data_IF_340274507193
#
_entry.id   IF_340274507193
#
_cell.length_a   1.000
_cell.length_b   1.000
_cell.length_c   1.000
_cell.angle_alpha   90.00
_cell.angle_beta   90.00
_cell.angle_gamma   90.00
#
_symmetry.space_group_name_H-M   'P 1'
#
loop_
_entity.id
_entity.type
_entity.pdbx_description
1 polymer ?
#
# COMPACT_ATOMS: atom_id res chain seq x y z
N UNK A 1 35.70 7.39 -34.69
CA UNK A 1 35.57 7.35 -33.61
C UNK A 1 34.32 6.85 -33.35
N UNK A 2 33.82 5.39 -32.79
CA UNK A 2 32.72 4.63 -33.13
C UNK A 2 31.45 5.36 -31.82
N UNK A 3 30.56 5.25 -32.63
CA UNK A 3 29.52 5.95 -31.71
C UNK A 3 29.13 4.97 -30.33
N UNK A 4 29.24 5.52 -29.24
CA UNK A 4 28.83 4.74 -27.77
C UNK A 4 27.46 4.59 -28.39
N UNK A 5 27.16 3.12 -28.91
CA UNK A 5 24.82 2.56 -29.00
C UNK A 5 24.94 3.12 -26.81
N UNK A 6 23.81 3.47 -26.71
CA UNK A 6 23.17 3.39 -25.75
C UNK A 6 22.76 2.25 -25.13
N UNK A 7 23.42 2.36 -23.60
CA UNK A 7 22.75 0.92 -23.09
C UNK A 7 21.13 0.66 -22.71
N UNK A 8 20.77 -0.35 -23.42
CA UNK A 8 19.34 -0.85 -23.40
C UNK A 8 18.98 -0.61 -21.94
N UNK A 9 17.52 -0.14 -21.78
CA UNK A 9 16.82 0.10 -20.80
C UNK A 9 16.27 -1.25 -20.61
N UNK A 10 16.70 -1.70 -19.83
CA UNK A 10 15.62 -2.63 -19.26
C UNK A 10 14.11 -1.62 -18.12
N UNK A 11 13.51 -1.47 -18.93
CA UNK A 11 12.60 -0.55 -18.30
C UNK A 11 11.68 -1.70 -17.60
N UNK A 12 12.21 -1.29 -16.57
CA UNK A 12 11.29 -1.41 -15.04
C UNK A 12 9.98 -1.26 -15.20
N UNK A 13 9.03 -2.31 -15.03
CA UNK A 13 7.25 -1.65 -15.09
C UNK A 13 6.92 -1.20 -14.37
N UNK A 14 7.68 -0.90 -13.06
CA UNK A 14 7.06 0.27 -11.82
C UNK A 14 8.43 0.99 -11.28
N UNK A 15 8.46 2.25 -11.47
CA UNK A 15 9.19 3.17 -10.86
C UNK A 15 9.79 2.75 -9.48
N UNK A 16 11.29 3.20 -9.28
CA UNK A 16 11.35 2.94 -7.58
C UNK A 16 10.86 3.93 -6.90
N UNK A 17 10.67 3.17 -5.92
CA UNK A 17 9.80 3.66 -4.22
C UNK A 17 10.89 4.27 -3.89
N UNK A 18 11.59 5.31 -4.41
CA UNK A 18 12.59 6.10 -3.33
C UNK A 18 12.42 7.69 -3.73
N UNK A 19 13.16 8.23 -3.08
CA UNK A 19 13.43 9.47 -3.18
C UNK A 19 14.22 9.95 -4.43
N UNK A 20 14.29 10.80 -5.12
CA UNK A 20 15.22 10.99 -6.12
C UNK A 20 16.58 11.52 -6.22
N UNK A 21 16.75 12.18 -5.38
CA UNK A 21 18.08 12.56 -4.69
C UNK A 21 18.89 11.08 -4.43
N UNK A 22 18.36 10.42 -3.57
CA UNK A 22 18.80 9.45 -3.15
C UNK A 22 19.11 8.47 -4.18
N UNK A 23 18.15 8.02 -5.16
CA UNK A 23 18.51 7.44 -6.67
C UNK A 23 20.10 7.98 -7.67
N UNK A 24 20.05 9.45 -7.21
CA UNK A 24 21.62 10.45 -7.87
C UNK A 24 22.59 9.81 -7.03
N UNK A 25 22.37 10.10 -5.78
CA UNK A 25 23.48 9.49 -4.99
C UNK A 25 24.17 7.93 -5.21
N UNK A 26 22.77 6.99 -5.31
CA UNK A 26 23.31 6.14 -5.36
C UNK A 26 23.63 5.35 -6.63
N UNK A 27 23.26 6.27 -7.75
CA UNK A 27 24.15 6.20 -9.28
C UNK A 27 25.69 6.44 -9.24
N UNK A 28 25.83 8.01 -8.13
CA UNK A 28 27.34 8.21 -8.33
C UNK A 28 28.17 7.50 -7.26
N UNK A 29 27.78 6.33 -6.97
CA UNK A 29 28.66 5.73 -6.20
C UNK A 29 29.15 4.68 -7.05
N UNK A 30 30.83 4.43 -6.84
CA UNK A 30 31.28 3.82 -7.51
C UNK A 30 31.17 1.88 -7.28
N UNK A 31 31.07 1.64 -5.76
CA UNK A 31 30.68 0.30 -5.51
C UNK A 31 28.96 -0.03 -5.63
N UNK A 32 28.50 1.26 -6.42
CA UNK A 32 26.92 0.68 -6.64
C UNK A 32 26.64 0.85 -8.22
N UNK A 33 27.53 1.60 -8.86
CA UNK A 33 27.27 2.01 -9.87
C UNK A 33 27.35 1.07 -11.35
N UNK A 34 26.65 0.99 -12.69
CA UNK A 34 26.07 0.86 -13.48
C UNK A 34 25.64 -0.39 -13.46
N UNK A 35 25.08 -1.10 -11.81
CA UNK A 35 24.53 -2.04 -12.06
C UNK A 35 23.03 -2.07 -12.08
N UNK A 36 22.69 -2.22 -13.98
CA UNK A 36 20.90 -2.31 -13.74
C UNK A 36 20.18 -2.82 -12.89
N UNK A 37 18.84 -2.48 -12.43
CA UNK A 37 18.14 -2.68 -11.45
C UNK A 37 17.58 -4.63 -11.44
N UNK A 38 18.26 -4.69 -12.59
CA UNK A 38 17.93 -5.91 -12.75
C UNK A 38 19.61 -6.89 -12.58
N UNK A 39 20.02 -7.64 -11.34
CA UNK A 39 20.32 -8.83 -11.24
C UNK A 39 19.25 -9.59 -12.52
N UNK A 40 19.79 -10.93 -13.07
CA UNK A 40 19.25 -11.04 -14.24
C UNK A 40 18.20 -12.55 -13.89
N UNK A 41 17.44 -11.80 -13.18
CA UNK A 41 16.43 -12.78 -12.58
C UNK A 41 15.05 -12.01 -12.72
N UNK A 42 14.28 -12.17 -14.30
CA UNK A 42 12.76 -11.65 -14.05
C UNK A 42 12.57 -11.77 -12.39
N UNK A 43 12.46 -13.09 -12.39
CA UNK A 43 11.87 -13.41 -11.17
C UNK A 43 11.98 -12.30 -9.86
N UNK A 44 13.04 -11.67 -9.90
CA UNK A 44 12.96 -10.75 -8.52
C UNK A 44 12.53 -9.46 -8.86
N UNK A 45 12.03 -8.69 -10.15
CA UNK A 45 11.92 -7.19 -10.31
C UNK A 45 10.29 -8.42 -10.36
N UNK A 46 9.59 -9.26 -10.75
CA UNK A 46 8.37 -9.85 -10.89
C UNK A 46 7.55 -9.65 -8.98
N UNK A 47 8.68 -9.98 -8.58
CA UNK A 47 8.86 -9.85 -7.13
C UNK A 47 8.26 -8.64 -6.51
N UNK A 48 9.16 -7.38 -6.66
CA UNK A 48 9.60 -6.13 -6.37
C UNK A 48 7.95 -5.36 -6.71
N UNK A 49 7.25 -5.42 -8.57
CA UNK A 49 6.35 -5.18 -8.46
C UNK A 49 5.25 -5.33 -8.14
N UNK A 50 4.91 -6.59 -7.70
CA UNK A 50 3.81 -7.00 -7.14
C UNK A 50 4.12 -6.57 -5.60
N UNK A 51 4.85 -6.48 -4.90
CA UNK A 51 5.00 -5.99 -3.43
C UNK A 51 4.72 -4.34 -3.93
N UNK A 52 5.11 -3.55 -4.96
CA UNK A 52 4.89 -2.08 -4.60
C UNK A 52 3.96 -1.83 -5.47
N UNK A 53 2.75 -2.67 -6.35
CA UNK A 53 1.29 -2.63 -6.59
C UNK A 53 0.57 -2.99 -5.30
N UNK A 54 1.27 -3.39 -4.48
CA UNK A 54 0.53 -4.14 -3.19
C UNK A 54 -0.50 -5.62 -3.33
N UNK A 55 0.35 -5.92 -4.31
CA UNK A 55 -0.81 -7.30 -4.46
C UNK A 55 -0.50 -8.81 -3.23
N UNK A 56 0.67 -8.41 -2.73
CA UNK A 56 1.00 -9.32 -1.70
C UNK A 56 2.22 -8.01 -0.79
N UNK A 57 1.65 -8.57 0.52
CA UNK A 57 2.40 -8.00 1.65
C UNK A 57 4.29 -7.75 1.52
N UNK A 58 4.57 -6.73 1.61
CA UNK A 58 6.34 -6.40 1.58
C UNK A 58 6.90 -7.28 2.45
N UNK A 59 6.73 -7.89 3.30
CA UNK A 59 7.22 -8.70 4.08
C UNK A 59 6.78 -10.37 3.97
N UNK A 60 6.31 -10.53 2.56
CA UNK A 60 5.87 -11.97 1.40
C UNK A 60 7.30 -13.05 1.65
N UNK A 61 7.04 -13.82 2.05
CA UNK A 61 7.85 -14.65 2.13
C UNK A 61 7.90 -15.95 1.28
N UNK A 62 9.10 -15.68 -0.11
CA UNK A 62 9.20 -16.61 -1.40
C UNK A 62 10.10 -17.88 -1.18
N UNK A 63 9.43 -19.13 -2.03
CA UNK A 63 10.13 -20.34 -2.18
C UNK A 63 11.32 -19.92 -3.20
N UNK A 64 12.50 -19.65 -3.35
CA UNK A 64 13.74 -19.66 -4.06
C UNK A 64 14.49 -21.06 -4.14
N UNK A 65 14.01 -21.46 -5.79
CA UNK A 65 14.23 -22.69 -5.94
C UNK A 65 16.33 -22.59 -6.03
N UNK A 66 16.47 -23.90 -5.30
CA UNK A 66 18.09 -23.76 -5.00
C UNK A 66 18.37 -23.45 -3.87
N UNK A 67 17.60 -23.32 -2.70
CA UNK A 67 18.14 -22.59 -1.57
C UNK A 67 17.26 -23.79 -0.87
N UNK A 68 17.62 -23.84 0.60
CA UNK A 68 17.15 -24.81 1.35
C UNK A 68 15.85 -23.91 1.88
N UNK A 69 15.86 -22.79 1.85
CA UNK A 69 14.79 -21.96 2.52
C UNK A 69 13.67 -20.70 2.12
N UNK A 70 12.84 -20.61 2.30
CA UNK A 70 12.37 -19.63 1.87
C UNK A 70 12.32 -18.23 2.68
N UNK A 71 12.51 -16.95 1.88
CA UNK A 71 13.24 -15.62 2.18
C UNK A 71 12.32 -15.05 1.45
N UNK A 72 12.04 -13.30 2.63
CA UNK A 72 11.60 -12.24 2.10
C UNK A 72 12.45 -11.09 0.96
N UNK A 73 12.04 -10.43 0.41
CA UNK A 73 12.89 -10.09 -0.76
C UNK A 73 13.77 -9.10 -0.13
N UNK A 74 13.35 -8.45 1.36
CA UNK A 74 14.91 -7.89 1.98
C UNK A 74 15.86 -8.79 1.95
N UNK A 75 15.33 -10.09 2.45
CA UNK A 75 16.68 -11.33 2.60
C UNK A 75 17.54 -11.80 2.20
N UNK A 76 16.19 -11.63 0.57
CA UNK A 76 17.35 -12.46 -0.32
C UNK A 76 18.17 -10.79 -1.07
N UNK A 77 17.78 -9.55 -1.20
CA UNK A 77 18.45 -8.21 -1.11
C UNK A 77 19.50 -8.18 -0.10
N UNK A 78 19.69 -8.55 0.75
CA UNK A 78 20.89 -8.24 1.91
C UNK A 78 21.91 -9.71 1.29
N UNK A 79 21.12 -10.69 1.09
CA UNK A 79 22.31 -11.85 0.73
C UNK A 79 22.69 -11.59 -0.70
N UNK A 80 22.53 -10.47 -1.25
CA UNK A 80 22.88 -10.42 -2.19
C UNK A 80 23.74 -8.97 -2.56
N UNK A 81 23.51 -8.09 -1.65
CA UNK A 81 24.76 -6.92 -1.72
C UNK A 81 23.70 -5.40 -2.46
N UNK A 82 22.19 -5.79 -2.88
CA UNK A 82 21.42 -5.32 -3.58
C UNK A 82 20.51 -4.47 -2.72
N UNK A 83 21.83 -2.70 -2.68
CA UNK A 83 21.55 -1.98 -1.98
C UNK A 83 20.25 -1.16 -2.54
N UNK A 84 19.89 -0.38 -3.70
CA UNK A 84 18.90 0.00 -4.18
C UNK A 84 17.71 -0.65 -3.71
N UNK A 85 17.51 -2.02 -3.45
CA UNK A 85 16.49 -2.85 -3.27
C UNK A 85 16.11 -3.12 -1.51
N UNK A 86 17.17 -3.31 -0.99
CA UNK A 86 17.17 -2.79 0.24
C UNK A 86 16.37 -1.23 0.90
N UNK A 87 17.17 -0.16 0.12
CA UNK A 87 16.67 1.16 0.40
C UNK A 87 14.84 0.85 0.23
N UNK A 88 14.22 0.29 -0.99
CA UNK A 88 13.23 0.28 -1.10
C UNK A 88 12.13 -0.75 -0.95
N UNK A 89 12.74 -1.51 0.28
CA UNK A 89 12.15 -2.37 1.07
C UNK A 89 11.97 -1.90 2.24
N UNK A 90 13.25 -0.94 2.95
CA UNK A 90 12.55 -0.18 3.97
C UNK A 90 11.98 0.63 4.11
N UNK A 91 11.97 1.68 2.66
CA UNK A 91 10.95 2.65 2.49
C UNK A 91 9.24 2.09 2.15
N UNK A 92 9.12 1.16 1.49
CA UNK A 92 7.95 0.20 1.77
C UNK A 92 7.27 -0.49 3.39
N UNK A 93 7.99 0.26 4.20
CA UNK A 93 8.27 -0.31 5.23
C UNK A 93 7.89 -1.81 5.88
N UNK A 94 9.26 -2.73 5.30
CA UNK A 94 9.62 -4.25 5.41
C UNK A 94 10.20 -4.22 7.07
N UNK A 95 9.67 -5.18 7.28
CA UNK A 95 9.90 -5.41 8.76
C UNK A 95 11.39 -5.81 8.50
N UNK A 96 12.23 -4.87 9.22
CA UNK A 96 13.97 -5.19 9.12
C UNK A 96 14.36 -6.32 10.26
N UNK A 97 13.42 -6.48 10.80
CA UNK A 97 14.12 -7.84 11.77
C UNK A 97 12.72 -9.60 11.41
N UNK A 98 12.81 -9.62 9.98
CA UNK A 98 12.25 -10.72 9.84
C UNK A 98 12.74 -11.89 9.82
N UNK A 99 12.27 -12.56 10.01
CA UNK A 99 13.12 -14.33 10.20
C UNK A 99 12.64 -14.89 9.02
N UNK A 100 14.09 -15.75 8.77
CA UNK A 100 13.46 -17.21 8.30
C UNK A 100 13.02 -18.46 8.85
N UNK A 101 13.13 -19.85 8.50
CA UNK A 101 12.64 -20.71 9.41
C UNK A 101 14.16 -21.06 9.72
N UNK A 102 14.89 -20.32 9.72
CA UNK A 102 16.37 -20.67 10.41
C UNK A 102 16.02 -19.59 11.39
N UNK A 103 15.32 -18.80 11.66
CA UNK A 103 15.85 -17.75 12.77
C UNK A 103 16.64 -16.45 12.06
N UNK A 104 17.06 -16.48 10.78
CA UNK A 104 18.16 -15.26 10.50
C UNK A 104 17.42 -14.20 10.28
N UNK A 105 17.74 -12.71 10.29
CA UNK A 105 17.43 -11.31 9.80
C UNK A 105 17.64 -11.61 8.48
N UNK A 106 17.47 -9.78 7.89
CA UNK A 106 17.93 -9.33 6.43
C UNK A 106 19.38 -9.10 7.27
N UNK A 107 19.98 -8.67 8.17
CA UNK A 107 21.37 -8.42 8.55
C UNK A 107 22.23 -9.82 8.95
N UNK A 108 21.34 -11.19 9.80
CA UNK A 108 21.93 -12.15 9.44
C UNK A 108 22.83 -12.53 8.13
N UNK A 109 21.58 -12.67 7.16
CA UNK A 109 22.06 -13.29 6.36
C UNK A 109 23.01 -12.23 5.28
N UNK A 110 23.09 -10.92 5.07
CA UNK A 110 24.34 -9.68 4.82
C UNK A 110 25.60 -10.27 5.36
N UNK A 111 25.72 -10.56 6.85
CA UNK A 111 26.84 -10.53 7.70
C UNK A 111 27.49 -12.18 6.86
N UNK A 112 26.75 -13.37 7.11
CA UNK A 112 26.22 -14.66 6.25
C UNK A 112 27.27 -14.47 5.23
N UNK A 113 26.78 -13.85 4.31
CA UNK A 113 27.21 -13.95 3.10
C UNK A 113 28.69 -13.31 2.70
N UNK A 114 29.04 -12.15 3.78
CA UNK A 114 29.94 -11.53 3.73
C UNK A 114 30.98 -12.39 4.12
N UNK A 115 31.19 -13.46 5.24
CA UNK A 115 32.04 -14.05 5.99
C UNK A 115 32.24 -15.96 4.91
N UNK A 116 30.76 -15.82 4.26
CA UNK A 116 31.33 -17.31 3.11
C UNK A 116 32.04 -16.42 2.08
N UNK A 117 31.91 -15.46 1.65
CA UNK A 117 32.69 -14.77 0.54
C UNK A 117 34.26 -15.00 0.93
N UNK A 118 35.09 -14.65 2.33
CA UNK A 118 36.01 -14.39 3.04
C UNK A 118 36.80 -16.27 2.85
N UNK A 119 35.69 -17.19 2.97
CA UNK A 119 36.06 -18.57 3.61
C UNK A 119 36.28 -19.28 1.71
N UNK A 120 35.37 -18.96 0.82
CA UNK A 120 35.54 -19.53 -0.83
C UNK A 120 36.17 -18.35 -1.53
N UNK A 121 36.81 -17.99 -1.59
CA UNK A 121 37.57 -16.75 -2.40
C UNK A 121 37.15 -16.82 -4.11
N UNK A 122 38.02 -17.93 -4.33
CA UNK A 122 37.58 -18.59 -5.78
C UNK A 122 36.56 -18.78 -6.55
N UNK A 123 35.36 -18.96 -5.62
CA UNK A 123 33.65 -18.62 -6.06
C UNK A 123 33.44 -17.76 -6.87
N UNK A 124 32.99 -18.29 -8.25
CA UNK A 124 32.74 -16.96 -9.24
C UNK A 124 31.53 -16.00 -8.77
N UNK A 125 31.78 -14.72 -8.48
CA UNK A 125 30.57 -13.85 -8.11
C UNK A 125 30.45 -12.61 -8.80
N UNK A 126 29.32 -11.74 -8.58
CA UNK A 126 29.55 -10.41 -9.24
C UNK A 126 30.36 -9.97 -9.03
N UNK A 127 30.79 -8.64 -9.49
CA UNK A 127 32.05 -7.97 -8.83
C UNK A 127 31.43 -6.55 -8.46
N UNK A 128 32.08 -6.36 -7.11
CA UNK A 128 31.70 -5.72 -5.72
C UNK A 128 30.29 -5.70 -5.18
N UNK A 129 30.18 -7.40 -5.19
CA UNK A 129 29.26 -7.23 -4.04
C UNK A 129 29.72 -7.65 -2.78
N UNK A 130 30.77 -7.89 -2.13
CA UNK A 130 31.65 -7.79 -0.92
C UNK A 130 31.67 -6.37 -0.50
N UNK A 131 31.50 -5.39 -0.66
CA UNK A 131 31.63 -4.01 -0.57
C UNK A 131 30.45 -3.71 -0.29
N UNK A 132 29.68 -3.79 -1.37
CA UNK A 132 28.36 -3.90 -1.42
C UNK A 132 27.51 -4.50 -0.32
N UNK A 133 27.37 -5.58 -0.15
CA UNK A 133 26.96 -6.10 1.05
C UNK A 133 27.51 -5.59 2.54
N UNK A 134 28.65 -5.34 2.93
CA UNK A 134 29.09 -4.13 3.60
C UNK A 134 27.81 -3.05 3.62
N UNK A 135 27.98 -2.34 3.10
CA UNK A 135 27.15 -0.92 3.19
C UNK A 135 25.74 -1.21 3.24
N UNK A 136 24.79 -2.28 2.84
CA UNK A 136 24.13 -2.88 3.39
C UNK A 136 23.84 -3.79 4.70
N UNK A 137 24.76 -4.17 5.64
CA UNK A 137 25.04 -4.42 6.56
C UNK A 137 24.81 -3.15 7.80
N UNK A 138 25.45 -2.08 6.97
CA UNK A 138 25.61 -1.15 7.52
C UNK A 138 24.65 -0.18 7.67
N UNK A 139 24.03 -0.24 6.74
CA UNK A 139 22.24 0.36 6.23
C UNK A 139 21.00 -0.32 7.19
N UNK A 140 21.50 -1.67 7.35
CA UNK A 140 20.49 -2.12 8.68
C UNK A 140 21.19 -2.23 9.95
N UNK A 141 21.96 -1.58 10.19
CA UNK A 141 22.72 -2.17 11.66
C UNK A 141 22.07 -0.08 11.73
N UNK A 142 22.06 1.07 11.41
CA UNK A 142 21.60 2.37 11.00
C UNK A 142 20.43 2.51 11.17
N UNK A 143 19.43 1.43 10.39
CA UNK A 143 18.19 1.28 10.35
C UNK A 143 17.35 0.50 11.48
N UNK A 144 18.45 0.63 12.67
CA UNK A 144 18.13 -0.40 13.90
C UNK A 144 17.41 -1.76 14.02
N UNK A 145 18.13 -2.62 12.76
CA UNK A 145 17.94 -3.98 12.84
C UNK A 145 18.33 -4.49 14.17
N UNK A 146 17.94 -5.74 14.93
CA UNK A 146 18.26 -6.29 15.73
C UNK A 146 19.18 -6.83 15.84
N UNK A 147 20.62 -6.54 16.64
CA UNK A 147 21.90 -7.29 16.66
C UNK A 147 22.67 -8.16 17.15
N UNK A 148 21.74 -8.45 17.99
CA UNK A 148 21.68 -9.93 18.54
C UNK A 148 21.22 -11.04 18.14
N UNK A 149 20.46 -11.00 17.00
CA UNK A 149 19.73 -11.86 16.66
C UNK A 149 20.38 -13.24 16.62
N UNK A 150 20.99 -14.36 17.18
CA UNK A 150 21.26 -15.49 16.87
C UNK A 150 20.66 -16.64 15.61
N UNK A 151 21.58 -16.80 14.80
CA UNK A 151 20.94 -18.06 14.33
C UNK A 151 20.96 -19.18 14.70
N UNK A 152 20.89 -20.44 14.39
CA UNK A 152 21.28 -21.97 15.10
C UNK A 152 22.16 -21.66 16.18
N UNK A 153 23.48 -21.14 15.92
CA UNK A 153 24.58 -21.19 16.80
C UNK A 153 25.64 -19.99 17.01
N UNK A 154 25.19 -19.43 16.45
CA UNK A 154 25.88 -17.78 16.32
C UNK A 154 25.48 -16.70 16.00
N UNK A 155 26.01 -15.23 16.80
CA UNK A 155 25.31 -14.10 16.36
C UNK A 155 26.11 -13.03 14.75
N UNK A 156 25.57 -12.22 14.54
CA UNK A 156 26.17 -11.66 13.59
C UNK A 156 27.80 -11.00 14.16
N UNK A 157 28.03 -10.51 15.37
CA UNK A 157 29.04 -9.97 16.22
C UNK A 157 29.76 -11.36 15.98
N UNK A 158 29.71 -12.16 16.50
CA UNK A 158 30.80 -13.67 16.31
C UNK A 158 30.88 -14.37 15.49
N UNK A 159 30.03 -13.77 13.84
CA UNK A 159 30.42 -14.39 12.95
C UNK A 159 31.41 -13.32 12.10
N UNK A 160 31.40 -12.16 12.43
CA UNK A 160 32.38 -11.08 12.06
C UNK A 160 33.91 -11.60 13.32
N UNK A 161 33.34 -11.41 14.31
CA UNK A 161 34.57 -12.12 15.13
C UNK A 161 35.53 -13.48 14.99
N UNK A 162 34.90 -14.62 14.09
CA UNK A 162 35.30 -15.38 13.79
C UNK A 162 35.89 -15.35 12.21
N UNK A 163 35.86 -14.07 11.37
CA UNK A 163 36.04 -14.02 9.89
C UNK A 163 38.10 -13.80 9.81
N UNK A 164 38.13 -14.75 8.72
CA UNK A 164 39.60 -14.38 8.47
C UNK A 164 40.22 -12.92 8.19
N UNK A 165 39.02 -12.15 7.42
CA UNK A 165 39.11 -11.05 6.83
C UNK A 165 38.63 -9.93 8.08
N UNK A 166 39.25 -9.32 8.95
CA UNK A 166 38.06 -8.27 9.54
C UNK A 166 37.56 -7.37 9.23
N UNK A 167 36.41 -6.96 9.59
CA UNK A 167 35.76 -5.86 9.00
C UNK A 167 35.23 -4.97 10.24
N UNK A 168 36.18 -4.37 10.61
CA UNK A 168 36.41 -3.72 12.16
C UNK A 168 35.05 -2.50 11.73
N UNK A 169 35.07 -1.93 10.70
CA UNK A 169 33.97 -1.10 10.60
C UNK A 169 32.35 -1.64 10.73
N UNK A 170 32.07 -2.59 10.60
CA UNK A 170 30.63 -3.87 10.76
C UNK A 170 30.53 -3.94 12.78
N UNK A 171 32.33 -4.31 13.33
CA UNK A 171 32.16 -4.84 14.58
C UNK A 171 31.78 -3.71 15.22
N UNK A 172 32.64 -2.31 15.08
CA UNK A 172 32.43 -1.45 15.57
C UNK A 172 30.43 -0.75 15.67
N UNK A 173 30.38 -0.90 14.51
CA UNK A 173 29.22 -0.43 14.61
C UNK A 173 28.33 -0.91 15.12
N UNK A 174 28.20 -2.49 15.25
CA UNK A 174 27.53 -3.73 15.92
C UNK A 174 27.41 -2.92 17.46
N UNK A 175 28.96 -2.95 17.75
CA UNK A 175 29.09 -2.33 19.02
C UNK A 175 28.32 -1.41 19.94
N UNK A 176 28.08 -0.04 18.95
CA UNK A 176 27.83 0.94 19.00
C UNK A 176 26.13 0.91 19.19
N UNK A 177 25.67 0.23 18.31
CA UNK A 177 24.68 -0.50 18.16
C UNK A 177 24.00 -1.66 19.42
N UNK A 178 24.70 -1.69 20.33
CA UNK A 178 24.45 -2.39 21.09
C UNK A 178 24.45 -4.06 21.52
N UNK A 179 25.44 -4.48 20.24
CA UNK A 179 25.90 -5.86 20.45
C UNK A 179 26.40 -6.14 21.51
N UNK A 180 26.14 -7.32 22.25
CA UNK A 180 26.54 -7.79 23.30
C UNK A 180 27.17 -9.28 22.83
N UNK A 181 28.24 -9.72 23.54
CA UNK A 181 28.06 -11.16 23.66
C UNK A 181 29.04 -11.81 25.19
N UNK A 182 28.31 -12.93 25.51
CA UNK A 182 28.70 -13.94 26.39
C UNK A 182 29.96 -14.90 25.52
N UNK A 183 31.11 -15.23 25.84
CA UNK A 183 32.57 -15.47 25.40
C UNK A 183 32.21 -17.04 25.57
N UNK A 184 31.15 -17.88 25.08
CA UNK A 184 31.69 -19.31 25.66
C UNK A 184 31.92 -20.11 23.83
N UNK A 185 32.78 -20.37 23.35
CA UNK A 185 33.22 -21.09 22.34
C UNK A 185 33.50 -22.52 23.08
N UNK A 186 33.36 -23.01 22.47
CA UNK A 186 34.17 -24.40 22.73
C UNK A 186 34.96 -25.00 21.74
N UNK A 187 35.35 -24.29 20.65
CA UNK A 187 36.40 -24.29 19.71
C UNK A 187 36.70 -23.03 19.17
N UNK A 188 38.03 -22.36 20.05
CA UNK A 188 38.01 -21.02 20.44
C UNK A 188 37.89 -20.10 19.22
N UNK A 189 38.17 -18.31 19.27
CA UNK A 189 38.45 -17.87 17.86
C UNK A 189 39.67 -17.70 17.79
N UNK A 190 40.01 -17.38 16.50
CA UNK A 190 41.78 -17.17 15.75
C UNK A 190 41.00 -15.51 15.91
N UNK A 191 41.43 -15.16 17.48
CA UNK A 191 42.03 -13.68 17.80
C UNK A 191 43.18 -13.48 18.55
N UNK A 192 43.67 -12.37 17.59
CA UNK A 192 45.32 -12.50 18.59
C UNK A 192 44.94 -11.71 20.13
N UNK A 193 45.34 -11.53 20.90
CA UNK A 193 45.73 -10.88 21.99
C UNK A 193 45.27 -9.01 22.02
N UNK A 194 45.97 -8.86 20.67
CA UNK A 194 45.31 -7.75 20.40
C UNK A 194 44.15 -7.32 20.04
N UNK A 195 43.27 -8.29 19.22
CA UNK A 195 42.42 -7.72 18.59
C UNK A 195 41.32 -8.34 19.81
N UNK A 196 41.33 -9.02 21.08
CA UNK A 196 41.02 -8.99 22.41
C UNK A 196 40.97 -8.14 22.85
N UNK A 197 42.04 -7.41 23.06
CA UNK A 197 42.45 -6.09 23.93
C UNK A 197 41.53 -4.90 23.45
N UNK A 198 41.34 -4.69 22.26
CA UNK A 198 40.77 -3.49 21.52
C UNK A 198 39.05 -3.92 21.60
N UNK A 199 38.80 -5.21 21.26
CA UNK A 199 37.46 -4.95 21.58
C UNK A 199 36.70 -4.93 22.83
N UNK A 200 37.48 -5.63 24.00
CA UNK A 200 37.29 -5.07 25.19
C UNK A 200 37.23 -3.99 25.72
N UNK A 201 38.28 -2.86 24.77
CA UNK A 201 38.21 -1.36 25.08
C UNK A 201 37.09 -0.99 24.55
N UNK A 202 36.90 -1.35 23.32
CA UNK A 202 35.41 -0.98 22.73
C UNK A 202 34.15 -0.84 23.22
N UNK A 203 33.84 -2.40 23.81
CA UNK A 203 32.64 -2.66 24.88
C UNK A 203 32.49 -1.63 25.70
N UNK A 204 33.91 -1.73 26.39
CA UNK A 204 34.34 -0.65 27.82
C UNK A 204 33.50 0.88 27.34
N UNK A 205 33.98 1.12 26.43
CA UNK A 205 33.94 2.38 26.03
C UNK A 205 32.79 2.65 24.69
N UNK A 206 31.98 1.51 24.90
CA UNK A 206 30.63 2.12 23.61
C UNK A 206 29.43 2.84 24.57
N UNK A 207 28.64 3.57 23.51
CA UNK A 207 27.69 4.29 23.81
C UNK A 207 26.58 4.18 24.50
N UNK A 208 26.29 4.46 25.47
CA UNK A 208 24.83 3.80 26.93
C UNK A 208 23.72 3.78 26.10
N UNK A 209 23.56 4.89 24.77
CA UNK A 209 22.31 4.78 23.94
C UNK A 209 22.99 4.59 22.29
N UNK A 210 22.12 3.68 22.01
CA UNK A 210 22.32 3.38 20.35
C UNK A 210 22.13 4.89 19.65
N UNK A 211 23.02 5.00 18.48
CA UNK A 211 22.67 6.22 17.67
C UNK A 211 21.78 6.63 17.10
N UNK A 212 21.40 7.77 16.73
CA UNK A 212 19.97 8.04 16.56
C UNK A 212 19.99 7.63 14.95
N UNK A 213 18.46 6.68 15.19
CA UNK A 213 18.37 6.23 13.58
C UNK A 213 18.13 7.49 12.41
N UNK A 214 18.21 7.22 11.80
CA UNK A 214 18.41 8.29 10.32
C UNK A 214 16.83 7.83 9.27
N UNK A 215 15.66 8.81 8.96
CA UNK A 215 14.55 8.62 9.06
C UNK A 215 14.35 7.72 7.49
N UNK A 216 13.47 6.40 7.62
CA UNK A 216 13.27 5.67 6.62
C UNK A 216 13.06 6.14 5.59
N UNK A 217 12.53 7.74 5.07
CA UNK A 217 12.00 8.07 3.98
C UNK A 217 13.27 8.70 3.48
N UNK A 218 14.40 8.24 3.83
CA UNK A 218 16.02 8.64 3.50
C UNK A 218 15.89 10.52 3.22
N UNK A 219 15.40 11.44 3.77
CA UNK A 219 15.37 12.85 3.66
C UNK A 219 16.75 13.05 3.79
N UNK A 220 17.66 12.55 4.16
CA UNK A 220 18.84 12.92 5.07
C UNK A 220 18.71 13.27 6.57
N UNK A 221 17.55 13.44 7.10
CA UNK A 221 17.26 13.71 8.30
C UNK A 221 16.90 12.69 9.45
N UNK A 222 17.33 13.10 10.53
CA UNK A 222 17.02 11.89 11.70
C UNK A 222 15.84 11.49 12.04
N UNK A 223 15.15 10.39 12.29
CA UNK A 223 13.63 10.27 12.19
C UNK A 223 12.98 11.32 13.26
N UNK A 224 14.00 11.14 14.69
CA UNK A 224 13.23 12.71 15.61
C UNK A 224 13.03 13.78 14.72
N UNK A 225 13.37 14.24 14.00
CA UNK A 225 13.31 15.44 12.84
C UNK A 225 12.60 15.36 11.75
N UNK A 226 11.99 14.07 11.41
CA UNK A 226 11.56 14.00 10.81
C UNK A 226 9.83 13.07 11.19
N UNK A 227 9.97 11.98 10.79
CA UNK A 227 8.45 11.15 10.50
C UNK A 227 8.52 10.70 11.97
N UNK A 228 9.29 11.18 12.99
CA UNK A 228 8.76 11.27 14.52
C UNK A 228 8.45 12.43 14.98
N UNK A 229 8.54 13.69 14.65
CA UNK A 229 7.53 14.96 15.10
C UNK A 229 6.13 14.79 14.41
N UNK A 230 5.90 13.60 13.25
CA UNK A 230 4.34 13.48 13.10
C UNK A 230 4.46 13.28 11.43
N UNK A 231 2.73 13.31 11.03
CA UNK A 231 2.64 12.45 9.72
C UNK A 231 3.29 13.47 8.40
N UNK A 232 4.18 12.70 7.63
CA UNK A 232 4.59 13.63 6.27
C UNK A 232 3.64 13.31 4.82
N UNK A 233 3.73 14.28 3.93
CA UNK A 233 3.11 13.98 2.77
C UNK A 233 3.85 12.59 2.28
N UNK A 234 2.91 11.99 1.75
CA UNK A 234 2.85 10.75 1.13
C UNK A 234 3.24 11.42 -0.76
N UNK A 235 4.62 10.58 -0.87
CA UNK A 235 5.56 11.30 -2.17
C UNK A 235 4.34 10.94 -3.15
N UNK A 236 4.90 11.90 -4.28
CA UNK A 236 3.90 12.30 -5.43
C UNK A 236 3.98 11.17 -6.57
N UNK A 237 5.23 11.04 -6.63
CA UNK A 237 5.77 10.04 -7.64
C UNK A 237 6.11 8.69 -7.24
N UNK A 238 5.46 8.44 -6.36
CA UNK A 238 5.51 7.23 -5.48
C UNK A 238 3.86 6.07 -6.24
N UNK A 239 3.75 5.47 -6.43
CA UNK A 239 2.76 4.53 -6.54
C UNK A 239 1.67 4.57 -5.32
N UNK A 240 0.21 4.67 -6.21
CA UNK A 240 -0.99 5.46 -5.21
C UNK A 240 -0.98 4.29 -4.27
N UNK A 241 -1.40 4.38 -2.86
CA UNK A 241 -1.45 3.27 -1.76
C UNK A 241 -3.02 2.40 -2.37
N UNK A 242 -3.65 3.72 -3.13
CA UNK A 242 -5.41 2.45 -3.67
C UNK A 242 -4.90 1.61 -4.19
N UNK A 243 -3.66 0.84 -4.94
CA UNK A 243 -3.60 -0.03 -5.74
C UNK A 243 -4.31 0.31 -7.20
N UNK A 244 -4.27 1.19 -7.38
CA UNK A 244 -4.66 1.42 -8.91
C UNK A 244 -3.57 1.49 -10.00
N UNK A 245 -2.37 0.98 -9.89
CA UNK A 245 -1.44 0.93 -10.25
C UNK A 245 -1.07 1.99 -11.38
N UNK A 246 -1.19 3.34 -10.57
CA UNK A 246 -0.61 4.64 -11.25
C UNK A 246 0.03 5.44 -10.12
N UNK A 247 0.96 6.08 -10.28
CA UNK A 247 1.64 7.17 -8.91
C UNK A 247 0.84 8.21 -8.64
N UNK A 248 0.77 8.34 -7.27
CA UNK A 248 -0.19 9.00 -6.24
C UNK A 248 -0.74 10.34 -7.21
N UNK A 249 0.27 11.49 -8.06
CA UNK A 249 0.02 12.49 -8.51
C UNK A 249 -0.83 12.54 -9.31
N UNK A 250 -0.68 10.78 -10.17
CA UNK A 250 -1.84 11.08 -11.38
C UNK A 250 -3.46 9.92 -10.98
N UNK A 251 -3.55 10.09 -9.83
CA UNK A 251 -4.41 8.76 -8.95
C UNK A 251 -5.13 9.63 -7.94
N UNK A 252 -5.04 9.53 -6.83
CA UNK A 252 -5.91 9.80 -5.66
C UNK A 252 -5.45 11.10 -5.23
N UNK A 253 -4.70 11.79 -5.41
CA UNK A 253 -4.07 13.37 -5.86
C UNK A 253 -4.99 14.13 -6.67
N UNK A 254 -5.22 13.47 -7.64
CA UNK A 254 -6.18 14.03 -8.84
C UNK A 254 -7.89 13.82 -8.45
N UNK A 255 -7.79 13.06 -7.29
CA UNK A 255 -8.96 12.67 -6.72
C UNK A 255 -9.33 13.50 -5.54
N UNK A 256 -9.08 14.58 -4.99
CA UNK A 256 -8.43 15.48 -3.80
C UNK A 256 -8.50 14.27 -2.71
N UNK A 257 -8.09 12.99 -2.71
CA UNK A 257 -7.52 12.42 -1.44
C UNK A 257 -6.37 12.19 -1.18
N UNK A 258 -6.26 12.51 0.00
CA UNK A 258 -4.76 12.76 0.40
C UNK A 258 -4.31 11.58 1.35
N UNK A 259 -2.83 11.25 1.60
CA UNK A 259 -2.22 10.10 1.58
C UNK A 259 -1.08 11.03 2.65
N UNK A 260 -0.82 10.27 3.65
CA UNK A 260 0.04 10.84 4.51
C UNK A 260 1.35 9.65 4.91
N UNK A 261 2.71 9.81 4.68
CA UNK A 261 3.32 8.56 5.66
C UNK A 261 3.47 9.15 7.51
N UNK A 262 3.36 8.19 7.50
CA UNK A 262 3.07 7.89 9.34
C UNK A 262 3.84 6.91 9.75
N UNK A 263 5.06 7.83 10.59
CA UNK A 263 5.83 6.42 11.78
C UNK A 263 5.29 5.69 12.60
N UNK A 264 5.35 4.28 12.35
CA UNK A 264 4.81 2.92 13.32
C UNK A 264 5.95 3.19 13.93
N UNK A 265 5.78 3.34 15.52
CA UNK A 265 6.68 3.21 16.44
C UNK A 265 6.97 1.53 17.08
N UNK A 266 5.64 0.69 17.15
CA UNK A 266 5.89 -0.51 17.35
C UNK A 266 6.50 -1.27 16.26
N UNK A 267 6.19 -1.38 15.31
CA UNK A 267 6.43 -1.95 13.86
C UNK A 267 7.95 -1.40 13.41
N UNK A 268 8.61 0.22 14.06
CA UNK A 268 9.69 0.62 13.00
C UNK A 268 9.59 0.85 11.96
N UNK A 269 8.31 0.92 11.07
CA UNK A 269 8.82 1.52 9.87
C UNK A 269 7.93 2.63 9.54
N UNK A 270 7.30 3.33 8.39
CA UNK A 270 6.88 3.74 8.12
C UNK A 270 5.94 3.37 7.09
N UNK A 271 4.38 3.56 6.90
CA UNK A 271 3.45 3.20 6.59
C UNK A 271 2.31 4.91 6.13
N UNK A 272 1.43 4.10 5.00
CA UNK A 272 0.97 5.22 4.11
C UNK A 272 -0.46 5.09 4.98
N UNK A 273 -0.78 6.54 5.65
CA UNK A 273 -2.51 6.36 5.83
C UNK A 273 -2.71 7.34 5.18
N UNK A 274 -4.29 6.85 4.66
CA UNK A 274 -5.21 7.87 4.16
C UNK A 274 -5.60 9.15 5.23
N UNK A 275 -5.70 10.38 4.74
CA UNK A 275 -6.03 11.24 5.47
C UNK A 275 -7.66 11.14 5.10
N UNK A 276 -8.37 11.32 6.16
CA UNK A 276 -10.04 11.14 6.22
C UNK A 276 -10.53 12.39 6.04
N UNK A 277 -11.12 12.81 5.61
CA UNK A 277 -11.97 14.21 5.91
C UNK A 277 -13.27 13.48 6.16
N UNK A 278 -14.39 14.19 7.31
CA UNK A 278 -15.41 13.72 6.94
C UNK A 278 -16.15 13.66 5.83
N UNK A 279 -16.83 12.48 5.09
CA UNK A 279 -18.13 12.69 4.30
C UNK A 279 -19.14 13.64 5.04
N UNK A 280 -19.24 15.17 4.67
CA UNK A 280 -20.46 15.52 4.84
C UNK A 280 -21.40 14.96 3.76
N UNK A 281 -22.61 13.87 4.08
CA UNK A 281 -23.06 13.51 3.35
C UNK A 281 -24.36 14.29 3.64
N UNK A 282 -24.84 15.58 3.06
CA UNK A 282 -26.52 15.49 3.03
C UNK A 282 -27.18 14.34 2.71
N UNK A 283 -27.93 13.93 3.25
CA UNK A 283 -28.99 12.62 3.26
C UNK A 283 -30.26 13.64 1.83
N UNK A 284 -30.35 13.11 0.71
CA UNK A 284 -31.30 14.15 -0.13
C UNK A 284 -32.54 14.52 0.56
N UNK A 285 -33.24 15.83 0.35
CA UNK A 285 -33.97 16.47 0.81
C UNK A 285 -35.27 15.73 1.40
N UNK A 286 -35.69 14.75 0.61
CA UNK A 286 -36.51 13.68 0.69
C UNK A 286 -36.34 12.63 1.78
N UNK A 287 -34.70 12.35 1.59
CA UNK A 287 -34.90 11.29 3.02
C UNK A 287 -34.77 12.24 3.97
N UNK A 288 -34.28 13.73 4.06
CA UNK A 288 -34.49 14.64 5.41
C UNK A 288 -35.65 14.60 5.92
N UNK A 289 -36.79 14.78 4.95
CA UNK A 289 -38.02 14.57 5.39
C UNK A 289 -38.69 14.00 5.29
N UNK A 290 -38.68 12.35 5.55
CA UNK A 290 -39.25 11.23 5.71
C UNK A 290 -38.00 10.78 7.49
N UNK A 291 -37.00 11.46 7.47
CA UNK A 291 -36.22 11.33 8.64
C UNK A 291 -36.87 12.20 9.72
N UNK A 292 -37.19 13.78 9.27
CA UNK A 292 -37.89 14.86 10.22
C UNK A 292 -39.23 14.26 10.67
N UNK A 293 -39.92 14.01 9.57
CA UNK A 293 -41.58 13.06 9.90
C UNK A 293 -41.63 12.44 10.69
N UNK A 294 -40.51 11.15 11.09
CA UNK A 294 -40.54 10.34 11.29
C UNK A 294 -39.39 10.57 12.98
N UNK A 295 -39.18 11.89 13.04
CA UNK A 295 -38.62 12.05 14.53
C UNK A 295 -38.43 13.36 15.06
N UNK A 296 -39.31 13.70 16.34
CA UNK A 296 -38.57 14.93 17.20
C UNK A 296 -37.26 15.41 17.34
N UNK A 297 -37.16 16.32 16.82
CA UNK A 297 -35.89 16.97 17.35
C UNK A 297 -34.98 16.33 17.55
N UNK A 298 -33.45 17.20 17.61
CA UNK A 298 -32.22 17.51 18.14
C UNK A 298 -31.30 16.17 17.93
N UNK A 299 -30.71 16.06 17.12
CA UNK A 299 -28.93 16.07 16.93
C UNK A 299 -28.25 16.46 15.69
N UNK A 300 -27.22 17.21 15.42
CA UNK A 300 -26.29 17.75 14.92
C UNK A 300 -25.25 17.74 15.46
N UNK A 301 -24.35 16.41 15.85
CA UNK A 301 -22.98 16.52 16.66
C UNK A 301 -22.02 16.64 15.14
N UNK A 302 -20.89 17.52 15.80
CA UNK A 302 -19.68 18.46 15.43
C UNK A 302 -18.78 17.01 14.35
N UNK A 303 -18.49 17.87 13.24
CA UNK A 303 -17.98 17.13 11.98
C UNK A 303 -16.62 16.34 12.63
N UNK A 304 -16.26 15.44 12.58
CA UNK A 304 -15.00 14.58 13.19
C UNK A 304 -13.90 15.69 12.84
N UNK A 305 -12.99 15.60 14.13
CA UNK A 305 -11.36 15.98 13.54
C UNK A 305 -10.85 14.74 12.57
N UNK A 306 -9.78 15.40 12.13
CA UNK A 306 -9.14 14.76 11.19
C UNK A 306 -8.49 13.37 11.25
N UNK A 307 -9.06 12.35 10.45
CA UNK A 307 -8.83 10.77 10.99
C UNK A 307 -7.54 10.57 10.10
N UNK A 308 -6.86 9.93 10.78
CA UNK A 308 -5.98 9.01 9.83
C UNK A 308 -6.42 7.47 9.53
N UNK A 309 -6.77 6.57 8.66
CA UNK A 309 -6.70 5.43 8.19
C UNK A 309 -6.17 4.34 7.41
N UNK A 310 -5.76 3.34 7.83
CA UNK A 310 -4.47 2.60 6.96
C UNK A 310 -5.12 2.38 5.42
N UNK A 311 -4.81 1.71 4.78
CA UNK A 311 -5.21 1.57 3.22
C UNK A 311 -6.32 0.09 3.63
N UNK A 312 -5.85 -0.80 4.09
CA UNK A 312 -7.09 -1.93 4.47
C UNK A 312 -8.14 -1.19 5.19
N UNK A 313 -7.92 -0.44 6.19
CA UNK A 313 -8.96 0.32 6.85
C UNK A 313 -10.47 0.45 6.26
N UNK A 314 -11.55 0.36 6.74
CA UNK A 314 -12.55 0.69 5.89
C UNK A 314 -12.70 2.11 5.75
N UNK A 315 -12.51 2.78 4.62
CA UNK A 315 -13.12 4.09 4.52
C UNK A 315 -14.02 5.26 5.09
N UNK A 316 -13.71 6.16 5.61
CA UNK A 316 -14.76 6.83 6.56
C UNK A 316 -16.35 6.73 5.90
N UNK A 317 -15.99 6.85 4.15
CA UNK A 317 -17.43 7.09 3.33
C UNK A 317 -18.15 5.99 3.57
N UNK A 318 -17.73 4.54 4.25
CA UNK A 318 -18.11 3.00 4.01
C UNK A 318 -18.38 3.10 5.65
N UNK A 319 -18.12 3.64 6.58
CA UNK A 319 -17.93 3.36 8.05
C UNK A 319 -19.40 4.52 8.22
N UNK A 320 -19.21 5.42 7.73
CA UNK A 320 -20.80 6.17 7.41
C UNK A 320 -22.03 5.88 6.90
N UNK A 321 -22.32 4.28 7.45
CA UNK A 321 -23.96 3.84 6.78
C UNK A 321 -24.81 4.79 6.30
N UNK A 322 -24.69 5.97 6.78
CA UNK A 322 -25.49 7.50 6.77
C UNK A 322 -26.83 6.74 6.76
N UNK A 323 -27.11 6.18 7.48
CA UNK A 323 -28.15 5.72 8.17
C UNK A 323 -28.05 6.28 9.89
N UNK A 324 -28.90 7.37 10.12
CA UNK A 324 -28.97 7.54 11.16
C UNK A 324 -28.77 6.60 12.32
N UNK A 325 -27.98 6.71 13.40
CA UNK A 325 -27.16 5.96 14.41
C UNK A 325 -29.06 4.55 14.73
N UNK A 326 -30.02 5.52 15.12
CA UNK A 326 -31.01 5.34 15.44
C UNK A 326 -32.54 4.93 14.34
N UNK A 327 -31.64 4.78 13.38
CA UNK A 327 -32.24 3.29 12.48
C UNK A 327 -31.27 2.46 12.52
N UNK A 328 -30.23 2.15 13.65
CA UNK A 328 -29.44 0.89 13.61
C UNK A 328 -30.27 -0.24 13.91
N UNK A 329 -31.35 0.03 14.55
CA UNK A 329 -32.42 -1.40 14.43
C UNK A 329 -32.92 -1.87 13.38
N UNK A 330 -32.64 -3.59 13.08
CA UNK A 330 -33.14 -3.82 11.82
C UNK A 330 -34.74 -4.02 11.86
N UNK A 331 -35.51 -3.95 12.84
CA UNK A 331 -36.74 -3.63 12.74
C UNK A 331 -37.30 -2.35 12.40
N UNK A 332 -36.73 -1.12 12.49
CA UNK A 332 -37.26 0.26 11.72
C UNK A 332 -36.75 0.07 10.28
N UNK A 333 -35.97 -0.92 10.23
CA UNK A 333 -35.02 -1.13 8.51
C UNK A 333 -36.37 -1.61 7.90
N UNK A 334 -37.26 -2.91 8.69
CA UNK A 334 -37.81 -3.48 7.97
C UNK A 334 -39.41 -2.61 7.50
N UNK A 335 -40.09 -2.03 8.21
CA UNK A 335 -41.08 -1.17 8.93
C UNK A 335 -40.64 0.28 7.87
N UNK A 336 -39.67 0.57 7.58
CA UNK A 336 -39.54 1.96 6.49
C UNK A 336 -39.05 1.44 4.96
N UNK A 337 -38.32 0.45 4.80
CA UNK A 337 -38.57 -0.32 3.51
C UNK A 337 -39.80 -0.86 3.03
N UNK A 338 -40.88 -1.36 3.76
CA UNK A 338 -42.10 -2.00 3.44
C UNK A 338 -43.16 -0.46 3.11
N UNK A 339 -42.74 0.51 4.00
CA UNK A 339 -43.49 2.15 3.58
C UNK A 339 -43.17 2.31 2.45
N UNK A 340 -42.14 2.44 2.01
CA UNK A 340 -41.23 2.68 0.51
C UNK A 340 -41.62 2.12 -0.56
N UNK A 341 -41.71 0.90 0.14
CA UNK A 341 -41.94 -0.30 -1.04
C UNK A 341 -43.82 0.04 -1.54
N UNK A 342 -44.58 0.12 -0.27
CA UNK A 342 -45.96 0.47 -0.75
C UNK A 342 -46.06 1.44 -1.29
N UNK A 343 -45.42 2.77 -0.99
CA UNK A 343 -45.26 3.88 -2.33
C UNK A 343 -44.98 3.99 -3.53
N UNK A 344 -44.09 2.82 -3.53
CA UNK A 344 -43.73 2.53 -5.15
C UNK A 344 -42.27 3.25 -5.07
N UNK A 345 -41.76 4.09 -4.74
CA UNK A 345 -40.92 5.26 -4.65
C UNK A 345 -39.56 4.19 -4.51
N UNK A 346 -39.02 2.97 -4.87
CA UNK A 346 -37.93 2.26 -4.47
C UNK A 346 -38.25 0.66 -5.32
N UNK A 347 -37.44 0.13 -5.70
CA UNK A 347 -37.71 -1.05 -6.40
C UNK A 347 -37.45 -2.03 -5.55
N UNK A 348 -38.43 -3.55 -5.50
CA UNK A 348 -38.26 -4.43 -4.58
C UNK A 348 -37.13 -5.19 -4.83
N UNK A 349 -36.69 -5.54 -5.55
CA UNK A 349 -35.33 -5.95 -6.20
C UNK A 349 -34.05 -5.54 -5.31
N UNK A 350 -33.96 -4.32 -5.29
CA UNK A 350 -33.15 -3.08 -4.71
C UNK A 350 -33.61 -3.54 -2.84
N UNK A 351 -34.58 -3.37 -2.62
CA UNK A 351 -34.57 -3.25 -0.90
C UNK A 351 -34.56 -4.71 -0.79
N UNK A 352 -34.66 -5.64 -1.58
CA UNK A 352 -34.55 -7.33 -1.23
C UNK A 352 -32.83 -7.36 -0.81
N UNK A 353 -32.20 -6.95 -1.54
CA UNK A 353 -30.56 -6.77 -1.73
C UNK A 353 -30.30 -5.96 -0.76
N UNK A 354 -31.14 -4.74 -0.18
CA UNK A 354 -30.55 -3.60 0.87
C UNK A 354 -30.40 -4.46 2.06
N UNK A 355 -31.55 -5.04 2.69
CA UNK A 355 -31.51 -6.25 3.79
C UNK A 355 -30.42 -7.21 3.82
N UNK A 356 -30.34 -7.90 2.88
CA UNK A 356 -29.23 -8.81 3.03
C UNK A 356 -27.85 -8.08 3.12
N UNK A 357 -27.33 -6.79 2.89
CA UNK A 357 -26.21 -6.12 3.58
C UNK A 357 -26.03 -5.24 4.38
N UNK A 358 -24.28 -4.92 5.10
CA UNK A 358 -25.12 -4.41 6.31
C UNK A 358 -24.19 -3.18 6.37
N UNK A 359 -24.66 -2.72 4.78
CA UNK A 359 -24.30 -1.27 4.30
C UNK A 359 -25.15 -0.54 3.50
N UNK A 360 -25.80 1.03 3.14
CA UNK A 360 -26.34 1.39 2.70
C UNK A 360 -25.87 1.87 1.49
N UNK A 361 -26.60 1.02 0.46
CA UNK A 361 -26.28 1.08 -1.06
C UNK A 361 -26.92 2.02 -1.82
N UNK A 362 -25.84 3.22 -2.03
CA UNK A 362 -25.66 4.43 -2.23
C UNK A 362 -23.88 4.57 -3.58
N UNK A 363 -24.51 5.76 -4.32
CA UNK A 363 -23.36 6.44 -5.18
C UNK A 363 -22.43 6.35 -4.27
N UNK A 364 -20.72 6.15 -4.04
CA UNK A 364 -19.84 6.12 -3.62
C UNK A 364 -19.08 6.86 -4.63
N UNK A 365 -19.50 7.24 -5.48
CA UNK A 365 -18.57 8.13 -6.73
C UNK A 365 -17.15 7.67 -6.37
N UNK A 366 -15.95 8.96 -6.31
CA UNK A 366 -14.64 8.56 -7.07
C UNK A 366 -14.12 9.10 -5.01
N UNK A 367 -15.16 8.75 -4.15
CA UNK A 367 -14.82 8.96 -2.48
C UNK A 367 -14.14 7.72 -2.33
N UNK A 368 -14.15 6.92 -2.56
CA UNK A 368 -13.52 5.38 -2.00
C UNK A 368 -12.89 4.31 -3.77
N UNK A 369 -11.61 3.41 -2.83
CA UNK A 369 -10.98 3.17 -4.03
C UNK A 369 -11.94 2.66 -5.04
N UNK A 370 -11.86 2.53 -6.31
CA UNK A 370 -12.58 1.49 -7.53
C UNK A 370 -12.34 0.33 -7.38
N UNK A 371 -11.73 -0.65 -6.70
CA UNK A 371 -11.71 -2.07 -6.31
C UNK A 371 -12.27 -2.27 -5.99
N UNK A 372 -12.18 -1.58 -4.04
CA UNK A 372 -13.47 -1.78 -3.18
C UNK A 372 -15.00 -1.78 -3.71
N UNK A 373 -15.10 -0.36 -4.38
CA UNK A 373 -16.80 0.13 -4.60
C UNK A 373 -16.93 -1.20 -5.25
N UNK A 374 -16.39 -1.91 -6.34
CA UNK A 374 -16.59 -2.69 -7.43
C UNK A 374 -17.02 -4.38 -6.59
N UNK A 375 -15.94 -4.46 -5.47
CA UNK A 375 -16.40 -5.22 -4.30
C UNK A 375 -17.96 -4.97 -3.94
N UNK A 376 -17.92 -3.84 -3.25
CA UNK A 376 -19.49 -3.70 -2.79
C UNK A 376 -20.67 -3.72 -3.71
N UNK A 377 -20.56 -3.28 -4.68
CA UNK A 377 -21.66 -3.32 -6.08
C UNK A 377 -21.47 -4.94 -6.76
N UNK A 378 -20.16 -5.64 -6.72
CA UNK A 378 -20.67 -7.27 -6.58
C UNK A 378 -21.07 -7.92 -6.23
N UNK A 379 -21.00 -7.77 -4.24
CA UNK A 379 -21.61 -8.72 -3.67
C UNK A 379 -23.32 -7.98 -3.08
N UNK A 380 -23.46 -6.41 -3.52
CA UNK A 380 -24.74 -6.61 -3.60
C UNK A 380 -25.89 -7.08 -4.76
N UNK A 381 -25.13 -6.83 -6.17
CA UNK A 381 -25.38 -7.27 -7.07
C UNK A 381 -25.63 -9.20 -7.13
N UNK A 382 -25.01 -9.67 -6.11
CA UNK A 382 -25.11 -10.95 -6.54
C UNK A 382 -26.66 -11.40 -5.45
N UNK A 383 -26.88 -10.58 -4.61
CA UNK A 383 -28.40 -10.77 -4.08
C UNK A 383 -29.35 -10.11 -4.97
N UNK A 384 -29.50 -9.43 -5.34
CA UNK A 384 -29.84 -9.28 -6.92
C UNK A 384 -30.07 -10.07 -7.50
N UNK A 385 -29.21 -10.75 -8.05
CA UNK A 385 -29.34 -12.02 -8.49
C UNK A 385 -30.27 -13.23 -8.20
N UNK A 386 -30.36 -13.68 -6.89
CA UNK A 386 -30.79 -14.06 -5.83
C UNK A 386 -32.20 -13.71 -6.04
N UNK A 387 -32.56 -13.02 -5.74
CA UNK A 387 -34.14 -12.45 -5.51
C UNK A 387 -34.31 -12.29 -7.37
N UNK A 388 -34.07 -12.61 -8.60
CA UNK A 388 -34.48 -12.63 -9.58
C UNK A 388 -34.38 -14.68 -10.05
N UNK A 389 -33.22 -14.88 -9.28
CA UNK A 389 -33.63 -16.83 -9.78
C UNK A 389 -34.70 -17.25 -8.38
N UNK A 390 -35.24 -16.65 -7.77
CA UNK A 390 -36.30 -16.57 -6.53
C UNK A 390 -37.62 -16.47 -7.64
N UNK A 391 -37.79 -16.23 -8.49
CA UNK A 391 -38.88 -16.08 -9.24
C UNK A 391 -40.60 -15.18 -8.61
N UNK A 392 -40.37 -14.68 -7.76
CA UNK A 392 -41.08 -13.87 -7.30
C UNK A 392 -42.03 -12.56 -7.98
N UNK A 393 -40.76 -12.14 -8.70
CA UNK A 393 -40.84 -11.29 -9.65
C UNK A 393 -41.33 -11.55 -11.20
N UNK A 394 -42.62 -10.98 -11.23
CA UNK A 394 -42.50 -11.24 -12.95
C UNK A 394 -42.27 -10.95 -13.96
N UNK A 395 -41.47 -9.48 -13.67
CA UNK A 395 -40.85 -8.90 -14.96
C UNK A 395 -39.88 -9.40 -15.47
N UNK A 396 -39.62 -9.43 -16.29
CA UNK A 396 -38.13 -10.04 -17.16
C UNK A 396 -37.02 -9.29 -16.18
N UNK A 397 -36.65 -10.21 -16.20
CA UNK A 397 -34.56 -10.71 -15.98
C UNK A 397 -33.92 -8.78 -15.79
N UNK A 398 -33.99 -8.43 -17.10
CA UNK A 398 -33.01 -7.06 -17.79
C UNK A 398 -33.72 -5.92 -16.93
N UNK A 399 -35.04 -6.07 -16.92
CA UNK A 399 -35.96 -5.03 -16.13
C UNK A 399 -35.44 -4.82 -14.61
N UNK A 400 -35.28 -5.99 -14.08
CA UNK A 400 -35.36 -5.50 -12.63
C UNK A 400 -33.99 -5.57 -12.77
N UNK A 401 -33.01 -5.87 -13.51
CA UNK A 401 -31.13 -5.66 -13.61
C UNK A 401 -30.82 -4.03 -13.84
N UNK A 402 -31.83 -3.52 -14.40
CA UNK A 402 -31.74 -2.05 -14.41
C UNK A 402 -32.11 -1.51 -13.26
N UNK A 403 -33.34 -1.68 -12.70
CA UNK A 403 -34.01 -1.01 -11.78
C UNK A 403 -33.23 -0.86 -10.26
N UNK A 404 -32.42 -2.47 -10.44
CA UNK A 404 -31.39 -2.55 -8.50
C UNK A 404 -30.00 -2.42 -9.16
N UNK A 405 -29.59 -2.94 -9.90
CA UNK A 405 -27.88 -3.46 -9.90
C UNK A 405 -27.37 -2.10 -9.75
N UNK A 406 -26.18 -2.34 -9.32
CA UNK A 406 -24.75 -1.09 -8.62
C UNK A 406 -23.88 -1.31 -10.15
N UNK A 407 -23.07 -0.33 -10.25
CA UNK A 407 -22.15 -0.20 -11.09
C UNK A 407 -20.91 0.14 -10.28
N UNK A 408 -19.90 -0.12 -11.09
CA UNK A 408 -18.36 0.26 -10.45
C UNK A 408 -18.26 1.27 -9.57
N UNK A 409 -19.21 2.21 -9.10
CA UNK A 409 -19.02 3.18 -8.24
C UNK A 409 -19.97 3.10 -7.00
N UNK A 410 -20.42 1.84 -6.95
CA UNK A 410 -22.15 2.24 -6.77
C UNK A 410 -22.98 2.61 -6.88
N UNK A 411 -23.09 3.61 -7.50
CA UNK A 411 -24.50 4.19 -8.77
C UNK A 411 -25.39 3.15 -9.15
N UNK A 412 -26.10 3.55 -10.25
CA UNK A 412 -26.54 2.36 -10.82
C UNK A 412 -26.20 1.87 -12.26
N UNK A 413 -26.14 0.84 -12.19
CA UNK A 413 -25.66 -0.24 -12.98
C UNK A 413 -26.66 0.42 -14.69
N UNK A 414 -27.49 0.51 -14.77
CA UNK A 414 -28.02 0.47 -15.93
C UNK A 414 -28.71 2.09 -15.88
N UNK A 415 -27.69 3.48 -16.20
CA UNK A 415 -28.32 4.65 -16.40
C UNK A 415 -29.77 5.18 -17.19
N UNK A 416 -30.49 5.30 -16.52
CA UNK A 416 -32.02 6.41 -17.46
C UNK A 416 -31.90 7.83 -17.71
N UNK A 417 -32.31 8.44 -18.15
CA UNK A 417 -32.34 9.48 -17.77
C UNK A 417 -33.84 9.74 -16.90
N UNK A 418 -33.33 10.56 -16.27
CA UNK A 418 -34.64 10.61 -15.52
C UNK A 418 -35.65 12.12 -16.06
N UNK A 419 -35.53 12.32 -17.20
CA UNK A 419 -36.28 13.74 -17.61
C UNK A 419 -37.49 12.86 -18.33
N UNK A 420 -38.64 13.72 -17.97
CA UNK A 420 -40.01 13.19 -18.62
C UNK A 420 -40.43 12.89 -19.83
N UNK A 421 -39.75 13.48 -20.73
CA UNK A 421 -39.57 12.81 -22.07
C UNK A 421 -38.28 12.53 -22.81
N UNK A 422 -37.31 11.61 -21.82
CA UNK A 422 -35.81 11.67 -22.09
C UNK A 422 -35.68 9.85 -22.15
N UNK A 423 -36.26 9.02 -23.02
CA UNK A 423 -35.94 7.28 -22.80
C UNK A 423 -34.38 6.99 -23.10
N UNK A 424 -33.49 7.78 -23.19
CA UNK A 424 -32.30 7.49 -23.42
C UNK A 424 -31.76 6.82 -22.02
N UNK A 425 -30.81 5.43 -22.41
CA UNK A 425 -30.55 4.76 -21.97
C UNK A 425 -28.92 4.05 -22.18
N UNK A 426 -28.09 4.50 -20.78
CA UNK A 426 -26.78 4.04 -20.97
C UNK A 426 -26.37 2.31 -20.27
N UNK A 427 -25.68 1.29 -21.01
CA UNK A 427 -25.84 -0.19 -20.73
C UNK A 427 -25.17 -0.68 -20.95
N UNK A 428 -24.35 -2.04 -20.45
CA UNK A 428 -23.31 -2.94 -21.15
C UNK A 428 -22.65 -2.84 -22.61
N UNK A 429 -23.84 -2.58 -23.25
CA UNK A 429 -23.73 -2.99 -25.02
C UNK A 429 -24.75 -1.77 -25.35
N UNK A 430 -24.86 -0.65 -24.55
CA UNK A 430 -25.31 0.34 -25.12
C UNK A 430 -24.46 2.28 -25.46
N UNK A 431 -24.60 2.80 -25.88
CA UNK A 431 -23.40 4.19 -25.63
C UNK A 431 -23.30 4.73 -24.46
N UNK A 432 -22.38 5.48 -24.06
CA UNK A 432 -21.99 5.86 -23.05
C UNK A 432 -22.60 7.55 -22.97
N UNK A 433 -23.78 7.89 -22.56
CA UNK A 433 -24.58 9.18 -22.53
C UNK A 433 -23.32 10.26 -21.60
N UNK A 434 -23.19 11.35 -21.72
CA UNK A 434 -22.50 12.32 -20.85
C UNK A 434 -23.21 13.15 -20.08
N UNK A 435 -24.11 14.12 -20.86
CA UNK A 435 -25.13 14.89 -20.38
C UNK A 435 -25.96 14.92 -21.05
N UNK A 436 -27.77 15.05 -20.31
CA UNK A 436 -29.16 15.12 -20.52
C UNK A 436 -29.10 16.90 -20.98
N UNK A 437 -29.46 17.39 -21.44
CA UNK A 437 -29.32 18.84 -21.69
C UNK A 437 -30.71 19.10 -20.70
N UNK A 438 -31.81 18.05 -20.35
CA UNK A 438 -32.98 18.50 -19.86
C UNK A 438 -32.98 18.14 -18.23
N UNK A 439 -32.26 17.22 -17.79
CA UNK A 439 -32.04 16.51 -16.28
C UNK A 439 -30.66 17.13 -15.68
N UNK A 440 -29.76 17.76 -16.36
CA UNK A 440 -28.53 18.17 -16.12
C UNK A 440 -27.33 17.45 -15.44
N UNK A 441 -27.88 16.45 -15.47
CA UNK A 441 -26.47 15.86 -14.98
C UNK A 441 -25.28 15.35 -15.14
N UNK A 442 -24.07 15.59 -14.88
CA UNK A 442 -23.05 15.50 -15.43
C UNK A 442 -22.83 14.16 -15.36
N UNK A 443 -22.54 13.13 -16.43
CA UNK A 443 -22.33 11.97 -16.76
C UNK A 443 -20.23 12.03 -16.89
N UNK A 444 -19.38 11.31 -16.39
CA UNK A 444 -17.76 11.60 -16.36
C UNK A 444 -17.52 10.91 -17.23
N UNK A 445 -16.96 11.31 -18.51
CA UNK A 445 -15.60 10.87 -18.95
C UNK A 445 -15.57 9.88 -20.58
N UNK A 446 -15.09 10.93 -21.88
CA UNK A 446 -14.71 10.22 -22.95
C UNK A 446 -15.97 11.11 -24.27
N UNK A 447 -14.95 11.30 -24.89
CA UNK A 447 -15.85 12.26 -26.33
C UNK A 447 -16.47 11.43 -26.90
N UNK A 448 -17.99 11.83 -27.18
CA UNK A 448 -18.24 12.40 -28.52
C UNK A 448 -19.78 13.24 -28.11
N UNK A 449 -20.08 14.18 -29.10
CA UNK A 449 -21.11 15.37 -28.72
C UNK A 449 -22.43 14.51 -29.45
N UNK A 450 -23.54 14.66 -28.49
CA UNK A 450 -25.02 14.08 -29.54
C UNK A 450 -25.59 15.52 -30.29
N UNK A 451 -24.96 15.15 -31.56
CA UNK A 451 -25.32 15.88 -32.92
C UNK A 451 -26.59 15.36 -33.14
N UNK A 452 -27.55 17.00 -33.42
CA UNK A 452 -28.60 16.90 -34.70
C UNK A 452 -30.01 16.52 -34.15
N UNK A 453 -30.93 17.46 -35.17
CA UNK A 453 -30.88 18.51 -35.80
C UNK A 453 -31.71 19.66 -35.53
N UNK A 454 -31.50 20.75 -35.12
CA UNK A 454 -32.60 22.10 -36.10
C UNK A 454 -33.84 22.00 -35.55
N UNK A 455 -34.21 23.64 -34.56
CA UNK A 455 -34.57 24.66 -35.44
C UNK A 455 -35.16 25.37 -34.41
N UNK A 456 -34.38 26.51 -34.69
CA UNK A 456 -34.63 28.24 -34.34
C UNK A 456 -36.25 28.88 -33.79
N UNK A 457 -36.10 29.84 -32.57
CA UNK A 457 -36.33 30.94 -32.64
C UNK A 457 -36.24 31.86 -31.53
N UNK A 458 -35.35 32.77 -32.67
CA UNK A 458 -35.21 34.34 -32.01
C UNK A 458 -35.57 34.81 -30.79
N UNK A 459 -35.15 35.60 -30.69
CA UNK A 459 -35.14 36.76 -29.72
C UNK A 459 -34.69 37.63 -28.66
N UNK A 460 -34.01 38.68 -28.97
CA UNK A 460 -33.53 40.20 -28.41
C UNK A 460 -32.76 39.69 -27.48
#
# INVERSE_FOLDING_TARGET
MPTMRRPSTSTLQSPPQLPVDLLQELSRNPDVGEWPYAHSESKIDAFRDKIVHREVPVDHIWPIEGLSCQRSLLQIAASAGSLHLVYEMIRLGANINITDEYGRTPLFVAVQALTMMDRFPDEPRPPKVGPRTSLVASLLIEQHADVNVTGKFKSCFTMLMGAKVKRWDLIELLIAHGAHEVLEFRDGPLLSEEEKEYISELLRTRPSKRPPRRCPCFSGHLLSDCHGEGPKPFPYHFMCPCQSGSSYAKCCKKRKVSWRDIWNEDRGIIEPWRKDLPVYLPLPYDTITIWFTLRDQDVMTSLPIEKFRRPTDIPLAVAQTGIPPELGNEAIWDSCFQDVSRKGSVDPAFVFAMKMVSWNARPLGRKVPKNYAMDLARIFNEHVDSYIASGQDSRPKLAIEIAAKLGPSCGALYRICEAERCNKQEGRHLQTLKYCQECRMQLAGGLLQCEMPACSLEGS
#
